data_IF_527373522481
#
_entry.id   IF_527373522481
#
_cell.length_a   1.000
_cell.length_b   1.000
_cell.length_c   1.000
_cell.angle_alpha   90.00
_cell.angle_beta   90.00
_cell.angle_gamma   90.00
#
_symmetry.space_group_name_H-M   'P 1'
#
loop_
_entity.id
_entity.type
_entity.pdbx_description
1 polymer ?
#
# COMPACT_ATOMS: atom_id res chain seq x y z
N UNK A 1 -4.02 -2.79 -8.41
CA UNK A 1 -5.08 -2.29 -7.95
C UNK A 1 -5.32 -2.53 -6.69
N UNK A 2 -5.71 -1.63 -5.84
CA UNK A 2 -6.10 -1.70 -3.86
C UNK A 2 -7.19 -3.10 -4.13
N UNK A 3 -7.62 -3.00 -2.85
CA UNK A 3 -8.61 -3.93 -2.65
C UNK A 3 -10.29 -2.60 -2.51
N UNK A 4 -11.43 -3.94 -2.73
CA UNK A 4 -12.47 -2.46 -2.88
C UNK A 4 -12.95 -2.55 -1.33
N UNK A 5 -12.98 -1.44 -0.84
CA UNK A 5 -13.25 -0.39 0.48
C UNK A 5 -14.47 0.60 0.67
N UNK A 6 -15.14 0.13 1.14
CA UNK A 6 -16.47 1.02 2.06
C UNK A 6 -16.44 2.05 2.88
N UNK A 7 -16.35 2.92 2.35
CA UNK A 7 -16.18 4.39 3.97
C UNK A 7 -17.64 4.49 4.14
N UNK A 8 -18.58 4.04 3.42
CA UNK A 8 -20.24 4.09 4.03
C UNK A 8 -20.51 2.58 4.34
N UNK A 9 -21.01 2.70 5.60
CA UNK A 9 -22.15 1.04 6.76
C UNK A 9 -23.03 1.07 6.35
N UNK A 10 -23.51 0.44 5.35
CA UNK A 10 -24.90 0.63 5.24
C UNK A 10 -25.71 -0.27 6.53
N UNK A 11 -24.90 -1.17 6.48
CA UNK A 11 -25.64 -1.79 8.23
C UNK A 11 -25.87 -1.06 9.37
N UNK A 12 -25.27 -0.28 9.16
CA UNK A 12 -25.34 1.06 10.46
C UNK A 12 -25.89 2.42 10.28
N UNK A 13 -25.88 2.40 8.66
CA UNK A 13 -26.66 3.72 8.07
C UNK A 13 -25.70 5.20 8.26
N UNK A 14 -24.21 4.86 8.01
CA UNK A 14 -23.38 6.20 8.66
C UNK A 14 -22.01 6.31 7.58
N UNK A 15 -21.66 7.32 7.38
CA UNK A 15 -20.79 7.28 6.45
C UNK A 15 -19.27 7.90 7.36
N UNK A 16 -18.12 7.08 7.26
CA UNK A 16 -16.42 7.75 8.19
C UNK A 16 -16.55 9.12 7.38
N UNK A 17 -17.21 9.60 6.20
CA UNK A 17 -16.63 10.86 5.85
C UNK A 17 -14.56 11.18 5.70
N UNK A 18 -14.55 9.78 5.41
CA UNK A 18 -12.66 9.74 5.34
C UNK A 18 -11.89 9.53 3.55
N UNK A 19 -13.10 10.36 3.05
CA UNK A 19 -12.54 9.71 1.37
C UNK A 19 -11.08 10.13 1.01
N UNK A 20 -10.28 11.72 2.02
CA UNK A 20 -9.43 12.08 1.97
C UNK A 20 -8.05 10.57 2.10
N UNK A 21 -8.25 9.86 3.18
CA UNK A 21 -7.85 8.96 3.92
C UNK A 21 -8.04 7.58 2.74
N UNK A 22 -9.13 7.29 2.19
CA UNK A 22 -9.16 6.13 0.88
C UNK A 22 -8.52 6.27 0.35
N UNK A 23 -8.65 7.63 -0.81
CA UNK A 23 -8.09 7.90 -2.13
C UNK A 23 -6.27 8.17 -1.71
N UNK A 24 -5.94 8.33 -0.63
CA UNK A 24 -4.60 8.52 -0.65
C UNK A 24 -3.57 7.21 -0.10
N UNK A 25 -4.39 6.10 0.41
CA UNK A 25 -4.36 4.80 0.86
C UNK A 25 -4.33 3.92 -0.52
N UNK A 26 -5.40 3.89 -1.50
CA UNK A 26 -5.66 3.34 -2.49
C UNK A 26 -4.23 3.47 -3.56
N UNK A 27 -3.35 4.88 -3.59
CA UNK A 27 -2.79 5.21 -4.32
C UNK A 27 -1.90 4.32 -3.50
N UNK A 28 -1.28 4.23 -2.54
CA UNK A 28 -0.13 4.23 -1.75
C UNK A 28 0.39 2.17 -2.07
N UNK A 29 -0.81 1.68 -1.80
CA UNK A 29 -1.50 -0.10 -2.40
C UNK A 29 -1.37 -0.07 -3.16
N UNK A 30 -1.71 1.06 -4.53
CA UNK A 30 -1.58 0.69 -6.07
C UNK A 30 -0.43 0.64 -6.24
N UNK A 31 0.53 1.78 -6.21
CA UNK A 31 2.11 1.79 -5.98
C UNK A 31 2.69 0.28 -5.15
N UNK A 32 2.74 -0.35 -4.28
CA UNK A 32 3.26 -1.28 -3.61
C UNK A 32 2.96 -2.33 -4.20
N UNK A 33 1.56 -2.49 -4.61
CA UNK A 33 1.31 -3.41 -5.62
C UNK A 33 1.77 -3.54 -7.39
N UNK A 34 1.94 -2.60 -7.51
CA UNK A 34 3.06 -2.64 -8.36
C UNK A 34 4.25 -3.16 -8.53
N UNK A 35 5.34 -2.39 -7.50
CA UNK A 35 5.75 -2.57 -7.00
C UNK A 35 6.66 -4.85 -6.90
N UNK A 36 5.35 -4.49 -6.24
CA UNK A 36 5.56 -6.48 -5.80
C UNK A 36 5.42 -6.60 -6.92
N UNK A 37 4.03 -7.02 -7.76
CA UNK A 37 4.20 -7.73 -8.88
C UNK A 37 5.39 -7.65 -9.62
N UNK A 38 5.90 -6.17 -10.28
CA UNK A 38 7.17 -5.94 -11.03
C UNK A 38 8.74 -6.62 -10.19
N UNK A 39 8.68 -6.81 -9.13
CA UNK A 39 9.29 -7.29 -7.84
C UNK A 39 10.43 -6.33 -8.02
N UNK A 40 10.60 -4.52 -8.04
CA UNK A 40 10.99 -3.53 -7.47
C UNK A 40 11.59 -3.06 -6.32
N UNK A 41 10.66 -4.41 -5.46
CA UNK A 41 10.84 -3.71 -4.05
C UNK A 41 11.67 -5.02 -3.35
N UNK A 42 12.55 -4.66 -2.20
CA UNK A 42 13.50 -5.68 -1.98
C UNK A 42 12.71 -6.75 -1.28
N UNK A 43 13.06 -8.18 -1.31
CA UNK A 43 12.95 -9.73 -0.93
C UNK A 43 12.68 -9.66 0.94
N UNK A 44 13.51 -8.57 1.21
CA UNK A 44 13.21 -8.20 2.98
C UNK A 44 12.00 -7.64 3.29
N UNK A 45 11.88 -6.44 2.33
CA UNK A 45 10.61 -5.41 2.98
C UNK A 45 9.24 -6.57 1.95
N UNK A 46 9.10 -7.05 1.02
CA UNK A 46 8.22 -7.90 0.52
C UNK A 46 7.98 -9.09 1.68
N UNK A 47 9.01 -9.92 2.36
CA UNK A 47 9.03 -10.97 3.09
C UNK A 47 8.22 -10.11 4.27
N UNK A 48 8.50 -8.97 4.94
CA UNK A 48 7.98 -7.97 5.76
C UNK A 48 6.47 -7.59 5.68
N UNK A 49 6.62 -7.42 5.04
CA UNK A 49 4.81 -6.64 4.54
C UNK A 49 4.17 -8.09 4.59
N UNK A 50 4.31 -9.05 4.19
CA UNK A 50 3.74 -10.41 3.94
C UNK A 50 3.59 -10.82 5.36
N UNK A 51 4.64 -11.24 7.03
CA UNK A 51 4.56 -11.14 7.67
C UNK A 51 4.18 -10.72 8.64
N UNK A 52 4.01 -9.23 8.68
CA UNK A 52 3.51 -8.35 9.36
C UNK A 52 1.93 -8.04 8.73
N UNK A 53 1.11 -9.18 8.36
CA UNK A 53 -0.33 -8.58 7.95
C UNK A 53 -0.79 -7.64 6.93
N UNK A 54 0.41 -6.95 5.80
CA UNK A 54 -0.06 -5.60 5.11
C UNK A 54 -0.77 -6.51 3.76
N UNK A 55 -0.77 -8.03 4.12
CA UNK A 55 -1.47 -8.81 2.49
C UNK A 55 -2.77 -9.19 3.03
N UNK A 56 -3.68 -8.95 2.57
CA UNK A 56 -5.10 -9.30 2.61
C UNK A 56 -5.20 -10.78 2.15
N UNK A 57 -6.06 -11.09 2.23
CA UNK A 57 -6.48 -12.77 1.71
C UNK A 57 -6.28 -13.01 0.13
N UNK A 58 -6.24 -12.11 -0.66
CA UNK A 58 -6.10 -12.04 -1.75
C UNK A 58 -4.67 -11.80 -2.30
N UNK A 59 -3.74 -11.38 -1.02
CA UNK A 59 -2.15 -11.10 -1.25
C UNK A 59 -2.47 -9.57 -1.90
N UNK A 60 -3.15 -9.34 -1.65
CA UNK A 60 -3.09 -7.63 -2.15
C UNK A 60 -2.76 -6.51 -1.14
N UNK A 61 -1.44 -5.71 -0.79
CA UNK A 61 -1.20 -4.75 0.26
C UNK A 61 -3.06 -4.06 0.83
N UNK A 62 -3.17 -3.89 2.29
CA UNK A 62 -4.34 -3.21 2.36
C UNK A 62 -4.19 -2.36 3.67
N UNK A 63 -4.17 -1.39 4.13
CA UNK A 63 -4.04 -0.24 5.17
C UNK A 63 -4.97 0.12 5.43
N UNK A 64 -4.64 0.34 7.14
CA UNK A 64 -5.73 0.65 7.84
C UNK A 64 -6.19 2.06 7.89
N UNK A 65 -7.21 2.08 6.73
CA UNK A 65 -8.15 3.69 6.61
C UNK A 65 -8.00 4.53 7.84
N UNK A 66 -9.08 3.26 8.83
CA UNK A 66 -9.32 4.27 9.76
C UNK A 66 -8.55 4.60 10.72
N UNK A 67 -7.17 3.96 10.99
CA UNK A 67 -5.75 4.05 11.71
C UNK A 67 -5.63 5.79 11.25
N UNK A 68 -5.50 5.96 9.85
CA UNK A 68 -4.81 7.05 8.94
C UNK A 68 -6.08 8.47 9.33
N UNK A 69 -6.93 8.15 8.74
CA UNK A 69 -7.99 9.25 9.68
C UNK A 69 -8.35 9.25 10.60
N UNK A 70 -7.73 8.82 12.28
CA UNK A 70 -7.72 9.37 13.32
C UNK A 70 -7.14 9.98 13.85
N UNK A 71 -5.75 9.38 13.27
CA UNK A 71 -4.64 10.53 13.40
C UNK A 71 -4.75 11.78 12.85
N UNK A 72 -4.94 11.63 11.42
CA UNK A 72 -4.78 12.81 10.29
C UNK A 72 -6.04 13.98 10.98
N UNK A 73 -6.88 13.62 12.11
CA UNK A 73 -7.85 14.41 12.63
C UNK A 73 -8.66 14.74 11.58
N UNK A 74 -9.67 13.60 10.92
CA UNK A 74 -10.80 13.46 9.99
C UNK A 74 -12.02 14.53 11.34
N UNK A 75 -12.63 15.14 10.54
CA UNK A 75 -14.07 15.28 11.03
C UNK A 75 -14.60 15.16 10.11
N UNK A 76 -16.41 15.83 10.72
CA UNK A 76 -17.71 15.51 9.85
C UNK A 76 -17.77 16.59 8.52
N UNK A 77 -16.89 17.58 8.36
CA UNK A 77 -16.44 17.74 7.06
C UNK A 77 -15.37 17.46 6.32
N UNK A 78 -14.97 16.45 6.30
CA UNK A 78 -13.86 15.77 5.79
C UNK A 78 -12.58 16.51 6.19
N UNK A 79 -11.71 15.94 5.44
CA UNK A 79 -10.14 15.95 6.03
C UNK A 79 -9.26 16.89 4.92
N UNK A 80 -8.20 17.13 4.87
CA UNK A 80 -7.48 17.89 3.85
C UNK A 80 -6.03 17.06 3.44
N UNK A 81 -5.96 17.21 2.37
CA UNK A 81 -4.45 16.42 1.71
C UNK A 81 -3.10 16.33 2.70
N UNK A 82 -3.16 17.54 3.15
CA UNK A 82 -1.94 17.85 3.75
C UNK A 82 -2.08 17.10 4.91
N UNK A 83 -3.10 17.19 5.70
CA UNK A 83 -2.95 16.49 7.19
C UNK A 83 -2.93 15.12 6.95
N UNK A 84 -3.93 14.25 5.95
CA UNK A 84 -3.90 12.70 5.45
C UNK A 84 -2.03 12.14 5.11
N UNK A 85 -1.44 13.34 4.25
CA UNK A 85 -0.49 13.02 4.29
C UNK A 85 0.58 13.59 5.30
N UNK A 86 0.90 14.31 5.98
CA UNK A 86 1.68 14.45 7.52
C UNK A 86 1.27 13.74 8.82
N UNK A 87 0.41 12.86 8.74
CA UNK A 87 -0.08 11.83 9.38
C UNK A 87 0.68 10.82 8.77
N UNK A 88 0.50 10.41 7.83
CA UNK A 88 1.09 9.15 7.23
C UNK A 88 2.62 9.61 7.01
N UNK A 89 3.48 10.46 6.87
CA UNK A 89 4.90 10.46 6.95
C UNK A 89 5.18 10.83 8.39
N UNK A 90 4.54 11.19 9.40
CA UNK A 90 4.94 11.51 10.70
C UNK A 90 4.56 9.79 11.82
N UNK A 91 3.16 9.42 11.68
CA UNK A 91 2.69 8.19 12.21
C UNK A 91 3.16 7.22 11.70
N UNK A 92 3.26 6.79 10.18
CA UNK A 92 3.34 5.36 9.37
C UNK A 92 2.01 5.33 8.95
N UNK A 93 2.11 4.02 8.56
CA UNK A 93 1.16 2.93 8.36
C UNK A 93 0.90 1.68 8.62
N UNK A 94 -0.27 1.03 8.84
CA UNK A 94 -0.19 0.02 9.47
C UNK A 94 -1.08 -1.04 8.77
N UNK A 95 -1.38 -2.37 9.06
CA UNK A 95 -2.22 -2.90 8.11
C UNK A 95 -3.47 -3.03 8.42
N UNK A 96 -4.27 -3.27 7.40
CA UNK A 96 -5.55 -2.92 8.35
C UNK A 96 -6.18 -4.26 9.33
N UNK A 97 -5.86 -5.46 9.05
CA UNK A 97 -5.74 -6.25 9.73
C UNK A 97 -5.77 -6.38 11.26
N UNK A 98 -4.82 -4.84 11.67
CA UNK A 98 -4.07 -4.36 12.77
C UNK A 98 -5.72 -3.67 13.48
N UNK A 99 -6.17 -3.36 13.19
CA UNK A 99 -7.09 -1.71 13.52
C UNK A 99 -8.78 -2.60 13.10
N UNK A 100 -9.20 -3.72 13.00
CA UNK A 100 -10.45 -4.38 12.36
C UNK A 100 -11.43 -4.18 14.00
N UNK A 101 -11.64 -2.93 13.86
CA UNK A 101 -13.09 -2.53 14.20
C UNK A 101 -13.98 -2.47 14.04
N UNK A 102 -15.90 -2.96 14.21
CA UNK A 102 -16.25 -2.57 13.44
C UNK A 102 -17.79 -1.68 14.37
N UNK A 103 -17.04 -0.55 13.91
CA UNK A 103 -17.77 0.93 14.52
C UNK A 103 -19.25 1.26 13.92
N UNK A 104 -20.14 1.19 14.55
CA UNK A 104 -21.28 1.24 14.78
C UNK A 104 -22.16 2.86 14.21
N UNK A 105 -21.12 3.82 14.34
CA UNK A 105 -21.67 5.34 14.43
C UNK A 105 -20.09 5.87 14.21
N UNK A 106 -20.31 7.29 13.85
CA UNK A 106 -18.69 8.30 13.87
C UNK A 106 -18.04 8.03 15.34
N UNK A 107 -18.95 7.88 16.45
CA UNK A 107 -17.67 8.30 17.62
C UNK A 107 -17.14 7.00 17.98
N UNK A 108 -17.15 5.82 17.36
CA UNK A 108 -16.80 4.77 17.14
C UNK A 108 -16.03 4.33 16.66
N UNK A 109 -15.80 5.21 15.17
CA UNK A 109 -15.21 4.96 14.28
C UNK A 109 -13.77 5.97 14.64
N UNK A 110 -13.95 7.22 14.93
CA UNK A 110 -13.28 8.44 15.79
C UNK A 110 -12.66 8.12 16.41
N UNK A 111 -12.88 7.06 17.61
CA UNK A 111 -12.62 6.30 18.90
C UNK A 111 -10.66 6.58 19.08
N UNK A 112 -10.11 7.49 19.38
CA UNK A 112 -8.67 7.79 19.41
C UNK A 112 -7.86 6.71 20.72
N UNK A 113 -8.87 6.41 21.53
CA UNK A 113 -8.26 5.50 23.03
C UNK A 113 -8.45 4.18 21.81
N UNK A 114 -8.35 3.54 21.08
CA UNK A 114 -8.19 2.44 20.44
C UNK A 114 -6.99 2.49 19.58
N UNK A 115 -6.16 3.45 19.40
CA UNK A 115 -5.12 3.71 18.89
C UNK A 115 -3.81 3.08 19.93
N UNK A 116 -3.22 1.80 20.10
CA UNK A 116 -2.59 1.72 21.12
C UNK A 116 -1.26 1.86 20.05
N UNK A 117 -0.30 1.67 21.68
CA UNK A 117 1.52 2.13 21.12
C UNK A 117 1.91 0.66 19.73
N UNK A 118 1.37 -0.11 20.19
CA UNK A 118 1.14 -1.41 19.01
C UNK A 118 1.54 -0.95 17.77
N UNK A 119 0.43 -0.34 17.42
CA UNK A 119 -0.01 -0.09 16.20
C UNK A 119 1.00 1.38 16.01
N UNK A 120 1.06 2.30 16.74
CA UNK A 120 2.06 3.27 16.80
C UNK A 120 3.45 3.18 16.15
N UNK A 121 3.99 1.89 17.09
CA UNK A 121 5.04 1.21 16.77
C UNK A 121 5.66 0.52 15.32
N UNK A 122 4.36 -0.04 14.95
CA UNK A 122 4.15 -0.79 13.35
C UNK A 122 3.88 0.14 12.43
N UNK A 123 3.52 1.53 12.45
CA UNK A 123 3.73 2.30 11.93
C UNK A 123 5.10 3.19 11.48
N UNK A 124 5.63 3.24 13.06
CA UNK A 124 7.06 4.02 12.46
C UNK A 124 8.19 3.16 12.19
N UNK A 125 7.76 1.32 12.06
CA UNK A 125 8.60 0.30 11.57
C UNK A 125 8.49 0.31 10.03
N UNK A 126 7.46 1.22 9.78
CA UNK A 126 6.83 1.29 8.10
C UNK A 126 7.82 2.40 7.67
N UNK A 127 8.04 3.00 8.54
CA UNK A 127 8.57 4.50 7.98
C UNK A 127 10.20 4.83 7.93
N UNK A 128 10.71 3.26 8.83
CA UNK A 128 12.17 2.89 8.63
C UNK A 128 12.12 2.34 7.09
N UNK A 129 11.01 1.84 6.62
CA UNK A 129 11.49 0.42 5.52
C UNK A 129 10.92 1.43 4.24
N UNK A 130 9.93 2.62 4.39
CA UNK A 130 9.81 3.05 3.38
C UNK A 130 9.34 4.74 3.75
N UNK A 131 10.29 5.30 2.50
CA UNK A 131 9.79 7.02 2.50
C UNK A 131 8.75 7.30 1.15
N UNK A 132 7.91 8.17 1.85
CA UNK A 132 6.52 8.77 1.29
C UNK A 132 6.79 10.13 0.93
N UNK A 133 7.10 10.48 -0.23
CA UNK A 133 7.12 11.91 -0.74
C UNK A 133 6.04 11.99 -1.36
N UNK A 134 6.04 13.92 -1.90
CA UNK A 134 5.03 14.63 -2.89
C UNK A 134 5.34 15.13 -3.83
N UNK A 135 4.58 15.52 -4.90
CA UNK A 135 4.91 16.57 -6.19
C UNK A 135 3.37 17.10 -6.30
N UNK A 136 2.93 18.21 -5.95
CA UNK A 136 1.66 18.92 -5.81
C UNK A 136 1.86 19.35 -7.52
N UNK A 137 0.69 20.16 -7.65
CA UNK A 137 0.11 20.37 -9.26
C UNK A 137 0.38 20.16 -10.11
N UNK A 138 0.58 18.41 -10.23
CA UNK A 138 1.15 17.76 -11.22
C UNK A 138 -0.21 17.80 -12.55
N UNK A 139 0.48 17.85 -13.62
CA UNK A 139 -0.55 18.23 -15.04
C UNK A 139 -1.10 16.51 -15.47
N UNK A 140 -2.56 17.19 -15.34
CA UNK A 140 -3.70 15.61 -16.01
C UNK A 140 -2.76 14.67 -17.34
N UNK A 141 -2.03 15.42 -17.93
CA UNK A 141 -1.12 14.76 -18.62
C UNK A 141 -0.19 13.25 -18.30
N UNK A 142 -0.03 13.42 -17.24
CA UNK A 142 1.12 12.73 -16.47
C UNK A 142 0.18 10.92 -16.45
N UNK A 143 -0.95 11.34 -16.13
CA UNK A 143 -2.09 10.06 -16.08
C UNK A 143 -2.05 8.93 -17.17
N UNK A 144 -1.41 7.73 -16.93
CA UNK A 144 -1.18 6.60 -17.69
C UNK A 144 0.21 6.61 -17.23
N UNK A 145 0.98 6.86 -17.28
CA UNK A 145 2.43 7.21 -16.54
C UNK A 145 2.40 6.67 -14.73
N UNK A 146 1.44 7.88 -14.62
CA UNK A 146 1.72 7.62 -12.75
C UNK A 146 0.12 7.76 -12.48
N UNK A 147 -0.05 7.52 -11.00
CA UNK A 147 -1.46 7.74 -10.63
C UNK A 147 -1.60 9.28 -10.05
N UNK A 148 -2.49 9.71 -9.88
CA UNK A 148 -3.13 11.02 -8.94
C UNK A 148 -3.79 10.77 -8.25
N UNK A 149 -3.69 11.52 -6.97
CA UNK A 149 -4.78 11.71 -5.75
C UNK A 149 -5.08 13.03 -6.38
N UNK A 150 -6.31 13.01 -6.01
CA UNK A 150 -6.86 14.59 -6.50
C UNK A 150 -8.70 14.77 -5.63
N UNK A 151 -9.22 15.86 -5.94
CA UNK A 151 -10.33 16.26 -5.60
C UNK A 151 -11.40 16.66 -6.48
N UNK A 152 -12.64 15.84 -6.78
CA UNK A 152 -13.67 16.36 -8.02
C UNK A 152 -14.92 16.65 -6.98
N UNK A 153 -15.46 17.48 -7.52
CA UNK A 153 -17.19 17.77 -7.34
C UNK A 153 -17.70 16.51 -7.78
N UNK A 154 -18.93 16.05 -7.23
CA UNK A 154 -20.16 15.21 -7.31
C UNK A 154 -20.86 15.64 -8.15
N UNK A 155 -20.92 15.48 -9.43
CA UNK A 155 -21.97 15.68 -10.20
C UNK A 155 -23.04 14.35 -10.61
N UNK A 156 -23.55 14.70 -11.26
CA UNK A 156 -24.93 13.57 -11.91
C UNK A 156 -24.41 12.72 -12.12
N UNK A 157 -25.22 11.78 -11.80
CA UNK A 157 -24.95 10.20 -12.99
C UNK A 157 -23.63 9.73 -12.06
N UNK A 158 -22.65 9.92 -10.95
CA UNK A 158 -21.70 9.68 -9.97
C UNK A 158 -21.86 8.16 -9.70
N UNK A 159 -23.12 7.86 -9.58
CA UNK A 159 -23.16 6.30 -8.92
C UNK A 159 -23.75 5.43 -10.42
N UNK A 160 -23.90 5.99 -11.69
CA UNK A 160 -24.43 5.45 -12.52
C UNK A 160 -24.30 4.81 -13.30
N UNK A 161 -22.56 4.12 -13.06
CA UNK A 161 -21.92 3.24 -14.39
C UNK A 161 -21.73 3.97 -15.29
N UNK A 162 -22.07 4.82 -15.92
CA UNK A 162 -21.73 6.07 -17.16
C UNK A 162 -20.65 7.03 -16.53
N UNK A 163 -19.83 7.64 -17.96
CA UNK A 163 -19.49 8.28 -17.89
C UNK A 163 -19.86 9.98 -17.96
N UNK A 164 -19.26 10.45 -16.37
CA UNK A 164 -20.16 11.04 -15.67
C UNK A 164 -19.30 12.77 -15.97
N UNK A 165 -20.28 13.37 -16.63
CA UNK A 165 -19.75 14.42 -17.04
C UNK A 165 -19.94 15.83 -15.99
N UNK A 166 -18.65 16.69 -16.59
CA UNK A 166 -18.33 17.94 -16.12
C UNK A 166 -19.70 18.75 -15.68
N UNK A 167 -19.55 19.62 -14.01
CA UNK A 167 -20.23 20.27 -13.20
C UNK A 167 -19.65 20.99 -13.28
N UNK A 168 -20.12 22.08 -12.30
CA UNK A 168 -19.73 23.73 -11.74
C UNK A 168 -20.10 23.43 -10.19
N UNK A 169 -19.51 22.63 -9.31
CA UNK A 169 -18.91 22.65 -7.65
C UNK A 169 -18.13 22.55 -7.49
N UNK A 170 -17.99 23.32 -6.06
CA UNK A 170 -16.73 23.18 -5.66
C UNK A 170 -16.78 21.34 -5.47
N UNK A 171 -15.21 21.13 -4.94
CA UNK A 171 -14.62 19.73 -5.20
C UNK A 171 -15.49 19.37 -3.86
N UNK A 172 -15.72 18.00 -3.50
CA UNK A 172 -16.70 17.57 -2.46
C UNK A 172 -15.77 16.24 -1.53
N UNK A 173 -15.10 15.37 -2.95
CA UNK A 173 -14.92 14.01 -2.96
C UNK A 173 -13.29 13.94 -3.23
N UNK A 174 -12.57 12.83 -2.09
CA UNK A 174 -11.39 12.77 -2.86
C UNK A 174 -11.13 11.59 -3.69
N UNK A 175 -10.63 10.92 -4.84
CA UNK A 175 -10.13 9.88 -5.47
C UNK A 175 -8.93 9.58 -5.79
N UNK A 176 -8.78 8.60 -6.50
CA UNK A 176 -7.32 8.00 -7.26
C UNK A 176 -7.35 8.01 -8.49
N UNK A 177 -6.91 9.02 -9.17
CA UNK A 177 -7.18 8.95 -10.76
C UNK A 177 -5.80 8.11 -11.18
N UNK A 178 -6.38 6.81 -11.92
CA UNK A 178 -5.15 6.52 -12.56
C UNK A 178 -5.13 5.28 -13.93
N UNK A 179 -6.06 6.08 -14.95
CA UNK A 179 -5.90 6.07 -16.30
C UNK A 179 -6.86 6.80 -16.85
N UNK A 180 -6.17 6.95 -18.84
CA UNK A 180 -6.84 8.11 -19.93
C UNK A 180 -7.33 7.06 -20.48
N UNK A 181 -8.00 6.89 -20.93
CA UNK A 181 -8.96 6.38 -22.91
C UNK A 181 -9.08 7.58 -23.42
N UNK A 182 -9.46 6.97 -24.50
CA UNK A 182 -9.62 7.86 -25.61
C UNK A 182 -10.82 9.35 -25.52
N UNK A 183 -11.59 8.68 -24.71
CA UNK A 183 -13.08 9.61 -24.59
C UNK A 183 -13.15 9.86 -22.51
N UNK A 184 -12.72 9.44 -22.18
CA UNK A 184 -12.85 9.81 -20.70
C UNK A 184 -11.45 9.26 -19.72
N UNK A 185 -11.26 9.79 -18.49
CA UNK A 185 -10.53 9.49 -16.97
C UNK A 185 -11.39 8.40 -16.39
N UNK A 186 -10.37 7.47 -15.85
CA UNK A 186 -10.89 6.31 -14.97
C UNK A 186 -10.47 6.65 -13.54
N UNK A 187 -11.21 6.77 -12.54
CA UNK A 187 -10.61 7.10 -11.02
C UNK A 187 -11.22 5.48 -10.42
N UNK A 188 -10.76 5.41 -8.88
CA UNK A 188 -10.96 4.32 -8.15
C UNK A 188 -11.61 5.47 -6.80
N UNK A 189 -12.77 5.18 -6.77
CA UNK A 189 -13.65 5.67 -5.13
C UNK A 189 -13.78 4.47 -3.96
N UNK A 190 -13.72 5.01 -3.23
CA UNK A 190 -14.69 4.41 -2.15
C UNK A 190 -16.10 3.92 -2.28
N UNK A 191 -16.97 4.82 -3.13
CA UNK A 191 -18.10 4.36 -3.07
C UNK A 191 -18.34 3.20 -4.55
N UNK A 192 -19.53 2.22 -4.49
CA UNK A 192 -20.12 1.51 -5.46
C UNK A 192 -20.49 2.12 -6.51
N UNK A 193 -20.47 2.38 -7.76
CA UNK A 193 -19.41 1.50 -8.56
C UNK A 193 -17.74 2.14 -8.14
N UNK A 194 -16.65 1.19 -7.50
CA UNK A 194 -15.39 1.62 -7.27
C UNK A 194 -14.42 2.04 -8.15
N UNK A 195 -15.18 1.80 -9.73
CA UNK A 195 -14.30 2.65 -10.74
C UNK A 195 -15.21 3.23 -11.60
N UNK A 196 -15.00 4.63 -11.68
CA UNK A 196 -15.75 5.31 -12.05
C UNK A 196 -14.79 6.21 -13.52
N UNK A 197 -15.98 7.01 -14.19
CA UNK A 197 -15.18 7.07 -15.69
C UNK A 197 -16.29 8.64 -15.84
N UNK A 198 -15.14 9.75 -16.09
CA UNK A 198 -15.10 11.18 -16.08
C UNK A 198 -15.01 11.32 -16.97
N UNK A 199 -15.97 12.46 -18.09
CA UNK A 199 -15.84 13.12 -19.47
C UNK A 199 -14.37 13.30 -19.80
N UNK A 200 -13.29 13.97 -20.49
CA UNK A 200 -11.93 14.64 -20.78
C UNK A 200 -12.19 15.80 -20.08
N UNK A 201 -13.41 16.65 -20.18
CA UNK A 201 -13.51 17.98 -19.49
C UNK A 201 -13.81 18.18 -18.19
N UNK A 202 -13.44 16.89 -17.27
CA UNK A 202 -13.94 16.85 -16.09
C UNK A 202 -12.96 17.85 -15.29
N UNK A 203 -13.67 18.67 -14.16
CA UNK A 203 -12.59 19.49 -13.04
C UNK A 203 -12.04 18.92 -12.39
N UNK A 204 -10.27 18.89 -12.14
CA UNK A 204 -9.89 18.62 -11.01
C UNK A 204 -8.87 19.06 -10.44
N UNK A 205 -9.03 19.45 -8.94
CA UNK A 205 -8.31 19.74 -8.45
C UNK A 205 -7.32 19.41 -7.25
N UNK A 206 -6.39 20.30 -6.97
CA UNK A 206 -4.96 19.42 -5.64
C UNK A 206 -4.74 18.20 -6.18
N UNK A 207 -4.11 18.35 -7.49
CA UNK A 207 -3.39 17.18 -8.07
C UNK A 207 -2.02 16.76 -7.95
N UNK A 208 -2.44 15.83 -6.68
CA UNK A 208 -0.72 15.52 -6.08
C UNK A 208 -0.63 14.00 -7.09
N UNK A 209 0.76 14.08 -6.67
CA UNK A 209 1.69 12.64 -7.46
C UNK A 209 2.24 12.40 -5.84
N UNK A 210 2.05 11.04 -5.40
CA UNK A 210 2.53 10.46 -3.94
C UNK A 210 3.31 10.06 -4.66
N UNK A 211 5.02 9.20 -4.10
CA UNK A 211 6.11 9.00 -4.58
C UNK A 211 6.09 7.68 -3.13
N UNK A 212 6.87 6.67 -3.45
CA UNK A 212 7.02 5.96 -2.54
C UNK A 212 8.18 4.81 -2.60
N UNK A 213 9.14 5.04 -1.96
CA UNK A 213 10.48 4.03 -2.14
C UNK A 213 11.11 3.55 -1.20
N UNK A 214 11.81 2.72 -1.29
CA UNK A 214 12.72 2.05 0.10
C UNK A 214 13.10 2.87 0.81
N UNK A 215 13.27 3.29 2.04
CA UNK A 215 14.43 3.54 2.67
C UNK A 215 15.62 2.81 2.85
N UNK A 216 16.92 3.00 2.91
CA UNK A 216 18.06 2.39 3.07
C UNK A 216 17.85 1.42 2.46
N UNK A 217 18.21 1.12 0.84
CA UNK A 217 19.05 -0.01 0.83
C UNK A 217 20.30 -0.11 1.65
N UNK A 218 20.57 -0.90 2.67
CA UNK A 218 21.80 -1.95 2.23
C UNK A 218 21.55 -2.74 0.87
N UNK A 219 22.21 -2.46 -0.21
CA UNK A 219 22.71 -3.16 -1.50
C UNK A 219 21.58 -4.19 -1.26
N UNK A 220 20.66 -4.24 -1.89
CA UNK A 220 19.82 -5.54 -2.64
C UNK A 220 20.05 -6.47 -1.35
N UNK A 221 19.14 -6.31 -0.32
CA UNK A 221 19.27 -7.27 1.08
C UNK A 221 19.14 -8.44 0.33
N UNK A 222 20.83 -8.79 0.64
CA UNK A 222 21.35 -10.18 0.08
C UNK A 222 20.17 -11.28 0.91
N UNK A 223 19.95 -12.62 -0.30
CA UNK A 223 18.77 -13.38 0.45
C UNK A 223 19.75 -13.95 1.62
N UNK A 224 18.83 -13.99 2.77
CA UNK A 224 19.05 -14.75 3.89
C UNK A 224 19.43 -16.19 3.68
N UNK A 225 20.95 -16.44 3.60
CA UNK A 225 21.34 -17.83 3.89
C UNK A 225 21.91 -18.52 4.68
N UNK A 226 20.72 -20.09 4.97
CA UNK A 226 21.03 -20.46 6.65
C UNK A 226 21.75 -22.30 6.07
N UNK A 227 22.19 -22.70 6.90
CA UNK A 227 23.07 -24.36 6.72
C UNK A 227 22.70 -24.96 8.12
N UNK A 228 22.10 -25.88 7.46
CA UNK A 228 21.59 -27.09 8.89
C UNK A 228 22.93 -27.34 9.57
N UNK A 229 23.25 -26.95 10.75
CA UNK A 229 24.54 -27.34 11.39
C UNK A 229 24.84 -28.92 11.08
N UNK A 230 25.92 -28.62 10.75
CA UNK A 230 26.90 -30.62 10.46
C UNK A 230 26.36 -30.83 9.30
N UNK A 231 25.81 -30.16 8.24
CA UNK A 231 25.75 -30.76 6.49
C UNK A 231 26.41 -29.74 6.13
N UNK A 232 26.97 -29.51 4.93
CA UNK A 232 26.56 -28.89 3.80
C UNK A 232 25.75 -28.28 2.91
N UNK A 233 24.32 -28.51 3.46
CA UNK A 233 22.97 -27.81 2.61
C UNK A 233 22.67 -26.87 2.62
N UNK A 234 22.66 -26.11 1.78
CA UNK A 234 22.65 -24.14 2.01
C UNK A 234 21.40 -23.73 1.76
N UNK A 235 20.30 -23.23 2.37
CA UNK A 235 19.40 -22.82 1.64
C UNK A 235 19.23 -21.13 1.98
N UNK A 236 18.30 -20.76 0.69
CA UNK A 236 17.79 -19.24 0.83
C UNK A 236 16.58 -19.26 1.23
N UNK A 237 16.26 -18.11 2.63
CA UNK A 237 14.98 -17.87 3.12
C UNK A 237 14.14 -16.62 1.80
N UNK A 238 13.42 -17.16 1.90
CA UNK A 238 12.43 -16.59 0.59
C UNK A 238 11.08 -16.37 1.48
N UNK A 239 10.52 -15.22 1.46
CA UNK A 239 9.05 -15.31 2.31
C UNK A 239 8.74 -16.39 3.25
N UNK A 240 9.94 -15.99 4.31
CA UNK A 240 9.81 -16.94 5.64
C UNK A 240 9.93 -18.93 5.47
N UNK A 241 9.59 -19.03 3.87
CA UNK A 241 10.24 -20.45 3.45
C UNK A 241 11.52 -21.09 2.85
N UNK A 242 11.94 -22.40 3.44
CA UNK A 242 13.53 -22.31 2.69
C UNK A 242 13.49 -23.28 1.66
N UNK A 243 14.03 -22.50 0.73
CA UNK A 243 14.81 -23.12 -0.77
C UNK A 243 16.37 -23.97 -0.46
N UNK A 244 16.12 -25.43 -1.01
CA UNK A 244 17.64 -25.55 -1.26
C UNK A 244 18.49 -25.47 -2.25
N UNK A 245 19.87 -24.76 -1.91
CA UNK A 245 20.37 -24.57 -3.21
C UNK A 245 21.01 -25.82 -3.91
N UNK A 246 20.38 -26.36 -5.14
CA UNK A 246 21.04 -27.72 -6.22
C UNK A 246 22.66 -27.89 -5.62
N UNK A 247 23.49 -26.98 -5.62
CA UNK A 247 24.24 -27.19 -6.61
C UNK A 247 25.60 -26.31 -5.72
N UNK A 248 26.84 -26.07 -5.61
CA UNK A 248 27.92 -24.87 -5.34
C UNK A 248 27.37 -24.01 -6.49
N UNK A 249 27.73 -24.75 -7.84
CA UNK A 249 27.58 -23.81 -8.61
C UNK A 249 26.09 -22.73 -8.61
N UNK A 250 25.02 -23.25 -8.31
CA UNK A 250 24.03 -22.41 -8.25
C UNK A 250 24.16 -21.38 -7.61
N UNK A 251 25.01 -21.96 -6.21
CA UNK A 251 25.48 -20.75 -5.32
C UNK A 251 26.34 -19.46 -5.44
N UNK A 252 27.34 -19.84 -6.40
CA UNK A 252 28.33 -19.03 -6.52
C UNK A 252 27.59 -17.91 -7.73
N UNK A 253 26.68 -18.35 -8.70
CA UNK A 253 25.76 -17.93 -9.47
C UNK A 253 25.29 -16.79 -8.83
N UNK A 254 24.35 -17.15 -7.38
CA UNK A 254 23.18 -16.74 -7.11
C UNK A 254 24.31 -15.09 -6.42
N UNK A 255 25.33 -15.73 -5.52
CA UNK A 255 26.69 -14.68 -5.18
C UNK A 255 26.72 -13.69 -6.12
N UNK A 256 27.20 -14.12 -7.18
CA UNK A 256 27.77 -13.38 -8.36
C UNK A 256 26.58 -12.29 -8.95
N UNK A 257 25.33 -12.75 -9.05
CA UNK A 257 24.29 -11.99 -9.27
C UNK A 257 23.75 -11.05 -8.29
N UNK A 258 24.87 -11.08 -7.10
CA UNK A 258 24.39 -10.04 -6.22
C UNK A 258 23.01 -10.79 -5.05
N UNK A 259 22.47 -11.53 -5.19
CA UNK A 259 21.51 -12.60 -4.87
C UNK A 259 21.48 -12.58 -3.57
N UNK A 260 22.82 -13.32 -3.14
CA UNK A 260 23.24 -13.82 -1.77
C UNK A 260 24.33 -13.24 -1.15
N UNK A 261 24.78 -13.40 0.27
CA UNK A 261 25.89 -12.97 0.20
C UNK A 261 27.16 -13.98 0.20
N UNK A 262 28.08 -13.87 0.47
CA UNK A 262 29.30 -15.08 0.61
C UNK A 262 29.26 -16.15 1.86
N UNK A 263 29.99 -17.25 1.98
CA UNK A 263 30.01 -17.90 2.43
C UNK A 263 29.82 -17.88 4.06
N UNK A 264 30.92 -16.43 4.11
CA UNK A 264 30.78 -15.93 5.50
C UNK A 264 29.60 -15.63 6.23
N UNK A 265 28.44 -14.96 5.11
CA UNK A 265 27.56 -14.67 5.75
C UNK A 265 26.15 -15.65 5.73
N UNK A 266 26.40 -17.32 5.64
CA UNK A 266 25.55 -18.15 6.11
C UNK A 266 25.40 -18.82 7.30
N UNK A 267 24.06 -18.01 8.04
CA UNK A 267 24.17 -18.54 9.25
C UNK A 267 23.58 -20.16 9.55
N UNK A 268 24.47 -20.68 10.58
CA UNK A 268 23.88 -22.31 10.93
C UNK A 268 23.11 -22.22 11.68
N UNK A 269 22.12 -22.98 11.35
CA UNK A 269 20.76 -23.37 12.63
C UNK A 269 20.95 -24.76 13.15
N UNK A 270 20.65 -24.75 14.27
CA UNK A 270 20.68 -25.83 15.34
C UNK A 270 19.82 -27.10 14.92
N UNK A 271 18.57 -27.20 13.70
CA UNK A 271 17.58 -28.03 13.94
C UNK A 271 17.71 -28.33 12.05
N UNK A 272 16.92 -29.42 11.93
CA UNK A 272 16.04 -29.93 10.63
C UNK A 272 15.73 -28.27 10.03
N UNK A 273 15.72 -28.25 8.45
CA UNK A 273 15.30 -27.25 7.73
C UNK A 273 14.12 -28.19 7.24
N UNK A 274 12.98 -27.53 7.02
CA UNK A 274 11.68 -28.16 5.99
C UNK A 274 12.33 -27.62 4.52
N UNK A 275 12.08 -28.77 3.52
CA UNK A 275 12.55 -27.73 2.16
C UNK A 275 11.15 -27.71 1.55
N UNK A 276 11.10 -26.27 1.58
CA UNK A 276 9.77 -25.65 0.93
C UNK A 276 10.00 -25.57 -0.94
N UNK A 277 11.18 -25.95 -1.24
CA UNK A 277 11.67 -25.64 -2.89
C UNK A 277 12.96 -26.18 -3.02
N UNK A 278 13.56 -26.38 -4.25
CA UNK A 278 14.98 -26.04 -4.38
C UNK A 278 15.48 -25.02 -5.69
N UNK A 279 16.47 -24.31 -5.50
CA UNK A 279 16.67 -23.04 -6.54
C UNK A 279 17.82 -24.28 -7.00
N UNK A 280 17.48 -24.14 -8.49
CA UNK A 280 18.46 -25.52 -9.72
C UNK A 280 19.42 -23.68 -10.30
#
# INVERSE_FOLDING_TARGET
MPSEESQYFPQWGYDAFDCTAYSFLNLLETKLNQMLAEKTITLDNADWLSTNGYLDKYGKLNFSDQFTAVLSGNTKQGNTFENVFASSITDGLIPDSMFQDNPKNWEEYYDKTKITQEMRDTGKEFLKRFEISELRNVPLSDIGQDLIWTTIAVCEGYNSGGIIQSCVFPPTHAVLLFNKADSYYEFFDSYPPYIKQTSLNYIYYAKWRILIKETNQPNLTMLKTIRQKGTTETFVVIAGKNYYIGSPETFDRLKREEIIGGWDKVQEVPTHIPIDGIIK
#
